data_IF_952726151891
#
_entry.id   IF_952726151891
#
_cell.length_a   1.000
_cell.length_b   1.000
_cell.length_c   1.000
_cell.angle_alpha   90.00
_cell.angle_beta   90.00
_cell.angle_gamma   90.00
#
_symmetry.space_group_name_H-M   'P 1'
#
loop_
_entity.id
_entity.type
_entity.pdbx_description
1 polymer ?
#
# COMPACT_ATOMS: atom_id res chain seq x y z
N UNK A 1 -3.37 11.71 -21.71
CA UNK A 1 -2.84 11.17 -19.81
C UNK A 1 -1.37 10.43 -20.08
N UNK A 2 -0.61 11.20 -19.03
CA UNK A 2 0.63 10.46 -18.48
C UNK A 2 0.62 9.00 -17.92
N UNK A 3 1.52 8.70 -18.35
CA UNK A 3 1.68 6.99 -17.66
C UNK A 3 1.65 7.13 -16.01
N UNK A 4 2.10 8.47 -15.31
CA UNK A 4 1.63 8.77 -14.14
C UNK A 4 0.34 8.88 -13.62
N UNK A 5 -0.16 9.46 -14.41
CA UNK A 5 -1.37 10.01 -13.94
C UNK A 5 -2.55 8.81 -14.04
N UNK A 6 -2.55 7.84 -15.37
CA UNK A 6 -3.26 7.40 -15.29
C UNK A 6 -2.77 5.69 -13.81
N UNK A 7 -1.59 5.40 -13.58
CA UNK A 7 -1.04 4.85 -12.45
C UNK A 7 -2.23 5.30 -11.49
N UNK A 8 -1.93 6.62 -10.89
CA UNK A 8 -2.65 7.35 -9.60
C UNK A 8 -3.76 7.34 -9.64
N UNK A 9 -4.56 7.32 -10.98
CA UNK A 9 -5.93 7.11 -11.09
C UNK A 9 -6.31 5.95 -10.36
N UNK A 10 -5.58 4.67 -10.93
CA UNK A 10 -5.79 3.08 -10.57
C UNK A 10 -5.77 2.58 -9.23
N UNK A 11 -4.29 3.88 -8.77
CA UNK A 11 -4.19 3.16 -7.29
C UNK A 11 -4.74 3.84 -6.61
N UNK A 12 -5.81 5.23 -6.85
CA UNK A 12 -6.72 5.80 -5.95
C UNK A 12 -8.30 5.05 -6.05
N UNK A 13 -8.50 4.31 -6.71
CA UNK A 13 -9.71 3.24 -7.41
C UNK A 13 -9.70 2.40 -6.44
N UNK A 14 -8.18 2.00 -6.36
CA UNK A 14 -8.24 0.23 -5.35
C UNK A 14 -8.23 0.62 -4.09
N UNK A 15 -7.38 1.78 -3.49
CA UNK A 15 -7.63 2.29 -2.24
C UNK A 15 -8.93 3.06 -1.74
N UNK A 16 -10.04 3.66 -2.39
CA UNK A 16 -11.09 4.17 -2.39
C UNK A 16 -11.70 2.65 -2.14
N UNK A 17 -11.94 1.60 -3.32
CA UNK A 17 -12.79 0.58 -2.49
C UNK A 17 -12.47 -0.41 -1.40
N UNK A 18 -10.68 -0.21 -1.40
CA UNK A 18 -10.39 -0.42 -0.17
C UNK A 18 -10.82 -0.14 1.15
N UNK A 19 -11.13 1.16 1.16
CA UNK A 19 -11.46 1.99 2.16
C UNK A 19 -12.85 2.05 2.50
N UNK A 20 -13.76 1.57 1.46
CA UNK A 20 -15.04 1.95 1.34
C UNK A 20 -15.46 0.21 1.82
N UNK A 21 -15.08 -0.78 1.86
CA UNK A 21 -15.16 -1.93 2.46
C UNK A 21 -14.76 -2.01 4.45
N UNK A 22 -16.13 -2.18 4.53
CA UNK A 22 -16.60 -2.39 6.21
C UNK A 22 -15.73 -2.88 6.84
N UNK A 23 -15.18 -4.26 6.28
CA UNK A 23 -14.18 -4.99 6.72
C UNK A 23 -12.99 -5.24 6.68
N UNK A 24 -12.56 -4.78 5.77
CA UNK A 24 -10.85 -3.84 5.10
C UNK A 24 -10.36 -2.72 5.97
N UNK A 25 -11.69 -1.80 5.79
CA UNK A 25 -11.38 0.01 6.34
C UNK A 25 -10.82 -0.33 8.01
N UNK A 26 -11.48 -1.37 9.28
CA UNK A 26 -11.18 -1.64 10.09
C UNK A 26 -10.18 -2.13 10.53
N UNK A 27 -9.61 -3.02 9.39
CA UNK A 27 -8.40 -3.97 9.59
C UNK A 27 -7.00 -3.92 8.85
N UNK A 28 -7.70 -2.81 7.89
CA UNK A 28 -5.90 -2.46 7.31
C UNK A 28 -5.40 -1.33 7.35
N UNK A 29 -4.29 -1.20 8.04
CA UNK A 29 -3.51 0.42 8.37
C UNK A 29 -2.48 0.65 7.54
N UNK A 30 -2.89 2.12 6.53
CA UNK A 30 -2.17 2.16 5.96
C UNK A 30 -1.25 2.82 6.27
N UNK A 31 -0.08 2.28 5.45
CA UNK A 31 1.23 2.80 5.29
C UNK A 31 2.12 2.96 4.24
N UNK A 32 3.63 3.20 4.36
CA UNK A 32 4.55 3.04 3.15
C UNK A 32 4.63 4.20 2.71
N UNK A 33 5.55 3.74 1.31
CA UNK A 33 5.75 5.50 0.78
C UNK A 33 4.65 6.08 0.20
N UNK A 34 3.32 5.56 -0.28
CA UNK A 34 2.41 6.25 -0.91
C UNK A 34 1.63 6.56 0.44
N UNK A 35 1.45 6.46 1.44
CA UNK A 35 0.52 6.66 2.43
C UNK A 35 1.39 8.23 3.30
N UNK A 36 3.12 7.73 2.79
CA UNK A 36 3.77 9.44 3.42
C UNK A 36 4.13 10.10 2.57
N UNK A 37 3.05 9.83 1.18
CA UNK A 37 3.26 11.36 0.11
C UNK A 37 1.75 11.61 -0.45
N UNK A 38 0.86 11.21 0.48
CA UNK A 38 -0.51 11.51 0.59
C UNK A 38 -0.97 12.40 2.10
N UNK A 39 0.08 12.32 2.81
CA UNK A 39 -0.02 12.72 4.34
C UNK A 39 0.85 13.99 3.77
N UNK A 40 2.06 14.38 2.67
CA UNK A 40 2.38 15.42 2.82
C UNK A 40 3.67 15.61 3.42
N UNK A 41 4.32 14.28 3.92
CA UNK A 41 5.89 13.84 4.32
C UNK A 41 6.70 13.63 3.42
N UNK A 42 6.19 13.37 1.88
CA UNK A 42 7.24 12.85 1.27
C UNK A 42 6.81 13.86 -0.49
N UNK A 43 7.78 14.51 -0.85
CA UNK A 43 7.56 14.96 -2.15
C UNK A 43 7.73 14.08 -3.09
N UNK A 44 7.34 12.99 -3.28
CA UNK A 44 7.63 11.74 -5.13
C UNK A 44 6.69 10.97 -4.88
N UNK A 45 6.77 10.45 -6.34
CA UNK A 45 5.92 9.77 -7.07
C UNK A 45 6.03 8.44 -6.04
N UNK A 46 4.74 7.93 -5.90
CA UNK A 46 4.76 6.35 -5.19
C UNK A 46 3.45 5.70 -5.49
N UNK A 47 3.85 4.48 -5.80
CA UNK A 47 3.16 3.86 -6.60
C UNK A 47 2.69 2.44 -5.94
N UNK A 48 2.80 1.66 -5.00
CA UNK A 48 2.77 0.56 -3.90
C UNK A 48 1.47 1.22 -3.02
N UNK A 49 0.72 -0.18 -2.87
CA UNK A 49 -0.08 0.07 -1.12
C UNK A 49 0.40 -0.33 -0.34
N UNK A 50 0.56 -0.18 0.55
CA UNK A 50 1.17 -0.66 1.78
C UNK A 50 0.44 -1.07 3.05
N UNK A 51 -0.18 -1.68 3.69
CA UNK A 51 -0.48 -2.04 4.97
C UNK A 51 -0.17 -2.72 6.16
N UNK A 52 -0.40 -2.48 6.96
CA UNK A 52 -0.49 -3.72 8.36
C UNK A 52 -1.51 -4.09 8.21
N UNK A 53 -1.91 -5.20 8.96
CA UNK A 53 -2.79 -5.84 9.65
C UNK A 53 -3.26 -6.50 10.95
N UNK A 54 -4.16 -5.70 11.18
CA UNK A 54 -4.84 -5.68 12.35
C UNK A 54 -4.47 -7.17 13.11
N UNK A 55 -4.36 -7.21 13.80
CA UNK A 55 -3.65 -8.92 15.12
C UNK A 55 -5.54 -9.46 14.85
N UNK A 56 -4.81 -11.12 14.74
CA UNK A 56 -6.09 -11.58 15.17
C UNK A 56 -7.28 -11.57 13.72
N UNK A 57 -7.14 -10.94 12.31
CA UNK A 57 -7.76 -11.21 11.16
C UNK A 57 -7.67 -12.12 10.53
N UNK A 58 -8.60 -12.87 10.15
CA UNK A 58 -9.00 -13.52 9.47
C UNK A 58 -8.12 -13.45 7.87
N UNK A 59 -6.99 -14.22 7.27
CA UNK A 59 -6.74 -13.40 6.03
C UNK A 59 -6.83 -14.11 4.83
N UNK A 60 -7.81 -15.09 5.01
CA UNK A 60 -8.73 -15.94 4.15
C UNK A 60 -9.68 -14.62 3.43
N UNK A 61 -10.66 -14.41 4.72
CA UNK A 61 -11.76 -12.90 4.56
C UNK A 61 -11.11 -11.94 3.31
N UNK A 62 -10.23 -11.37 4.26
CA UNK A 62 -8.86 -10.42 3.77
C UNK A 62 -8.83 -10.51 2.51
N UNK A 63 -8.26 -11.70 1.50
CA UNK A 63 -7.82 -12.30 0.45
C UNK A 63 -9.12 -12.48 -0.22
N UNK A 64 -10.15 -12.97 0.44
CA UNK A 64 -11.72 -12.89 -0.52
C UNK A 64 -11.97 -11.82 -1.06
N UNK A 65 -11.89 -10.36 0.13
CA UNK A 65 -12.71 -8.90 -0.01
C UNK A 65 -11.87 -8.48 -1.09
N UNK A 66 -10.53 -8.39 -1.32
CA UNK A 66 -9.57 -7.99 -1.82
C UNK A 66 -9.89 -8.11 -3.56
N UNK A 67 -9.82 -10.17 -3.71
CA UNK A 67 -10.13 -10.53 -4.84
C UNK A 67 -11.60 -10.07 -5.58
N UNK A 68 -12.60 -10.26 -5.15
CA UNK A 68 -13.73 -9.17 -5.36
C UNK A 68 -13.41 -8.00 -5.78
N UNK A 69 -12.80 -7.01 -5.05
CA UNK A 69 -12.19 -5.54 -5.39
C UNK A 69 -11.76 -5.24 -6.54
N UNK A 70 -10.50 -6.33 -7.12
CA UNK A 70 -9.72 -6.38 -7.92
C UNK A 70 -10.67 -6.79 -9.19
N UNK A 71 -11.47 -7.72 -8.81
CA UNK A 71 -12.91 -8.34 -10.32
C UNK A 71 -13.72 -6.92 -10.03
N UNK A 72 -14.10 -6.15 -8.97
CA UNK A 72 -15.17 -5.14 -9.53
C UNK A 72 -14.18 -4.01 -10.46
N UNK A 73 -13.05 -3.72 -9.82
CA UNK A 73 -12.19 -2.55 -11.03
C UNK A 73 -11.63 -3.09 -11.70
N UNK A 74 -11.85 -4.25 -12.40
CA UNK A 74 -11.58 -4.78 -13.63
C UNK A 74 -10.04 -5.09 -13.44
N UNK A 75 -8.83 -5.49 -12.66
CA UNK A 75 -7.82 -5.15 -12.37
C UNK A 75 -7.41 -7.17 -12.46
N UNK A 76 -6.61 -7.14 -13.25
CA UNK A 76 -6.69 -8.69 -13.39
C UNK A 76 -4.96 -9.33 -12.28
N UNK A 77 -5.18 -9.95 -11.85
CA UNK A 77 -3.98 -10.65 -10.65
C UNK A 77 -3.23 -11.30 -12.05
N UNK A 78 -1.90 -11.24 -11.58
CA UNK A 78 -0.97 -11.53 -12.43
C UNK A 78 0.36 -12.30 -11.90
N UNK A 79 0.68 -11.71 -10.41
CA UNK A 79 0.64 -12.99 -9.18
C UNK A 79 0.35 -12.21 -8.21
N UNK A 80 0.51 -13.82 -7.19
CA UNK A 80 0.16 -13.26 -5.98
C UNK A 80 1.05 -14.71 -4.83
N UNK A 81 1.56 -14.17 -3.79
CA UNK A 81 1.70 -14.45 -3.12
C UNK A 81 0.76 -15.73 -2.12
N UNK A 82 0.71 -16.85 -1.82
CA UNK A 82 -0.18 -17.53 -1.20
C UNK A 82 0.29 -17.33 0.08
N UNK A 83 1.28 -17.67 1.14
CA UNK A 83 1.96 -17.45 2.28
C UNK A 83 1.79 -16.57 2.77
N UNK A 84 1.57 -15.12 1.78
CA UNK A 84 1.21 -13.80 2.44
C UNK A 84 0.12 -13.03 1.77
N UNK A 85 0.18 -12.12 2.12
CA UNK A 85 -1.25 -11.00 1.62
C UNK A 85 0.16 -9.95 0.94
N UNK A 86 0.19 -10.41 -0.43
CA UNK A 86 0.77 -9.68 -1.70
C UNK A 86 0.59 -9.99 -2.77
N UNK A 87 -0.27 -8.89 -3.94
CA UNK A 87 -0.84 -8.92 -4.99
C UNK A 87 0.19 -8.21 -5.97
N UNK A 88 0.50 -8.85 -7.16
CA UNK A 88 0.24 -7.75 -8.07
C UNK A 88 -0.98 -8.00 -9.27
N UNK A 89 -0.75 -6.93 -9.80
CA UNK A 89 -2.63 -6.37 -10.40
C UNK A 89 -1.86 -5.64 -11.52
N UNK A 90 -2.59 -6.23 -12.54
CA UNK A 90 -2.26 -4.99 -13.78
C UNK A 90 -3.76 -4.41 -14.22
N UNK A 91 -3.69 -3.37 -14.71
CA UNK A 91 -4.94 -2.40 -15.48
C UNK A 91 -4.78 -2.20 -16.86
N UNK A 92 -6.05 -2.18 -17.74
CA UNK A 92 -5.73 -1.89 -18.95
C UNK A 92 -5.04 -1.02 -19.24
N UNK A 93 -3.86 -0.91 -20.23
CA UNK A 93 -2.92 0.28 -20.29
C UNK A 93 -2.48 0.32 -22.03
N UNK A 94 -2.34 1.26 -22.87
CA UNK A 94 -1.14 1.07 -24.15
C UNK A 94 0.46 0.63 -23.75
N UNK A 95 0.56 0.09 -24.81
CA UNK A 95 1.38 -1.11 -25.08
C UNK A 95 2.64 -0.43 -24.85
N UNK A 96 3.54 -0.50 -22.99
CA UNK A 96 5.14 -0.23 -23.08
C UNK A 96 4.43 0.48 -21.99
N UNK A 97 3.82 0.93 -21.43
CA UNK A 97 3.56 1.90 -20.22
C UNK A 97 3.41 0.95 -18.88
N UNK A 98 3.59 1.92 -18.20
CA UNK A 98 3.22 1.42 -16.06
C UNK A 98 1.89 0.93 -16.20
N UNK A 99 1.68 -0.42 -15.99
CA UNK A 99 0.24 -1.15 -15.78
C UNK A 99 0.25 -1.94 -14.53
N UNK A 100 0.88 -1.77 -13.71
CA UNK A 100 1.21 -2.79 -12.44
C UNK A 100 1.20 -2.28 -11.58
N UNK A 101 -0.02 -2.38 -10.64
CA UNK A 101 0.06 -2.10 -9.12
C UNK A 101 0.56 -3.36 -8.09
N UNK A 102 1.58 -3.02 -6.91
CA UNK A 102 1.08 -3.88 -6.03
C UNK A 102 0.91 -3.31 -4.86
N UNK A 103 -0.12 -4.36 -4.16
CA UNK A 103 -0.28 -3.92 -2.45
C UNK A 103 0.30 -5.45 -2.10
N UNK A 104 0.28 -4.77 -0.88
CA UNK A 104 0.98 -5.50 0.48
C UNK A 104 0.77 -5.41 1.81
N UNK A 105 0.22 -6.70 2.12
CA UNK A 105 -0.52 -6.05 3.76
C UNK A 105 0.56 -7.21 4.47
N UNK A 106 1.17 -6.51 5.37
CA UNK A 106 2.01 -7.31 6.45
C UNK A 106 1.22 -7.53 7.49
N UNK A 107 1.34 -9.18 7.93
CA UNK A 107 0.72 -9.68 9.56
C UNK A 107 1.04 -9.55 10.22
N UNK A 108 1.91 -9.49 10.28
CA UNK A 108 3.43 -9.41 11.48
C UNK A 108 3.23 -7.72 12.14
N UNK A 109 2.12 -7.55 12.94
CA UNK A 109 2.14 -5.86 13.32
C UNK A 109 3.24 -5.88 14.33
N UNK A 110 3.90 -4.82 14.61
CA UNK A 110 5.20 -4.17 15.14
C UNK A 110 4.16 -3.78 16.45
N UNK A 111 4.52 -4.07 17.62
CA UNK A 111 3.70 -3.50 18.54
C UNK A 111 4.10 -2.11 18.94
N UNK A 112 5.27 -1.73 18.43
CA UNK A 112 5.33 -0.14 18.60
C UNK A 112 4.95 0.84 17.82
N UNK A 113 4.54 0.49 16.55
CA UNK A 113 4.25 0.83 15.52
C UNK A 113 2.51 1.77 16.20
N UNK A 114 2.53 3.02 15.79
CA UNK A 114 1.54 4.08 16.29
C UNK A 114 0.50 4.23 15.20
N UNK A 115 -0.60 4.09 14.93
CA UNK A 115 -1.74 4.55 13.75
C UNK A 115 -2.80 5.77 14.50
N UNK A 116 -3.18 6.53 13.64
CA UNK A 116 -4.38 7.30 13.87
C UNK A 116 -5.12 7.76 12.12
N UNK A 117 -6.15 8.20 12.37
CA UNK A 117 -6.80 8.83 11.60
C UNK A 117 -6.49 9.60 10.74
N UNK A 118 -6.57 9.43 9.43
CA UNK A 118 -6.07 10.71 8.53
C UNK A 118 -7.01 10.93 7.55
N UNK A 119 -7.61 12.12 6.95
CA UNK A 119 -8.49 12.48 6.14
C UNK A 119 -7.31 12.71 4.25
N UNK A 120 -7.81 11.80 3.56
CA UNK A 120 -6.97 11.64 2.74
C UNK A 120 -7.71 13.04 1.32
N UNK A 121 -7.28 13.71 1.03
CA UNK A 121 -8.63 14.66 0.06
C UNK A 121 -8.25 13.73 -1.35
N UNK A 122 -7.20 13.24 -1.62
CA UNK A 122 -7.36 12.14 -3.02
C UNK A 122 -8.69 11.47 -3.09
N UNK A 123 -8.45 10.82 -2.44
CA UNK A 123 -9.94 9.88 -2.18
C UNK A 123 -11.53 9.99 -1.70
N UNK A 124 -11.00 11.11 -1.10
CA UNK A 124 -12.26 12.08 -0.05
C UNK A 124 -12.34 10.51 1.54
N UNK A 125 -11.78 10.30 1.91
CA UNK A 125 -11.62 9.61 2.49
C UNK A 125 -10.89 9.36 3.93
N UNK A 126 -11.27 8.94 5.19
CA UNK A 126 -10.70 8.77 6.36
C UNK A 126 -9.60 7.34 6.22
N UNK A 127 -8.99 7.26 6.42
CA UNK A 127 -8.09 6.13 6.82
C UNK A 127 -7.68 5.58 8.09
N UNK A 128 -7.36 4.82 8.78
CA UNK A 128 -6.24 4.75 10.05
C UNK A 128 -4.68 4.91 9.38
N UNK A 129 -4.10 5.19 9.39
CA UNK A 129 -2.36 5.47 9.15
C UNK A 129 -1.21 5.20 9.64
N UNK A 130 -0.57 4.87 9.28
CA UNK A 130 1.06 4.87 10.43
C UNK A 130 1.00 6.55 11.20
N UNK A 131 1.71 6.35 12.38
CA UNK A 131 1.83 7.97 12.37
C UNK A 131 3.58 8.15 12.27
N UNK A 132 3.70 9.29 11.39
CA UNK A 132 5.34 10.37 10.54
C UNK A 132 6.26 9.56 11.77
N UNK A 133 6.58 9.46 13.25
CA UNK A 133 7.04 8.77 13.34
C UNK A 133 7.50 7.35 13.61
N UNK A 134 6.60 6.51 13.61
CA UNK A 134 6.35 5.23 13.17
C UNK A 134 6.98 4.63 11.79
N UNK A 135 6.66 5.59 10.41
CA UNK A 135 7.23 5.47 9.01
C UNK A 135 8.78 5.88 9.14
N UNK A 136 9.23 7.01 9.82
CA UNK A 136 10.37 7.57 9.68
C UNK A 136 11.30 6.39 10.66
N UNK A 137 10.84 5.69 11.97
CA UNK A 137 11.87 4.97 12.43
C UNK A 137 11.33 3.01 11.15
N UNK A 138 10.37 2.59 11.07
CA UNK A 138 10.62 1.98 10.05
C UNK A 138 11.39 2.26 9.28
N UNK A 139 11.34 3.54 8.66
CA UNK A 139 11.97 3.50 7.25
C UNK A 139 13.55 3.28 7.76
N UNK A 140 14.07 4.14 9.13
CA UNK A 140 15.69 3.91 8.97
C UNK A 140 16.03 2.23 9.34
N UNK A 141 15.10 1.12 10.14
CA UNK A 141 14.61 0.39 10.54
C UNK A 141 15.47 -0.66 9.09
N UNK A 142 14.47 -0.49 8.12
CA UNK A 142 14.52 -0.94 6.33
C UNK A 142 15.97 -0.54 5.75
N UNK A 143 16.35 0.60 5.88
CA UNK A 143 17.43 1.50 5.36
C UNK A 143 18.80 0.46 6.37
N UNK A 144 18.80 0.12 7.42
CA UNK A 144 19.73 -0.94 8.00
C UNK A 144 19.93 -1.95 8.01
N UNK A 145 18.62 -2.55 8.23
CA UNK A 145 18.45 -4.17 7.51
C UNK A 145 18.91 -4.42 5.97
N UNK A 146 18.29 -3.19 5.48
CA UNK A 146 19.01 -3.64 3.07
C UNK A 146 20.91 -3.25 3.28
N UNK A 147 21.33 -2.52 4.00
CA UNK A 147 22.50 -2.11 4.22
C UNK A 147 23.76 -3.57 4.38
N UNK A 148 23.01 -4.14 5.44
CA UNK A 148 23.39 -5.61 6.44
C UNK A 148 23.31 -6.68 5.50
N UNK A 149 22.09 -6.77 4.60
CA UNK A 149 21.69 -7.94 3.92
C UNK A 149 23.35 -7.27 2.62
N UNK A 150 22.64 -6.69 2.01
CA UNK A 150 23.35 -6.23 0.49
C UNK A 150 24.26 -5.21 0.44
N UNK A 151 24.62 -4.29 1.20
CA UNK A 151 25.89 -3.57 1.52
C UNK A 151 25.56 -2.45 0.74
N UNK A 152 24.55 -1.97 0.18
CA UNK A 152 24.01 -0.96 -1.00
C UNK A 152 22.79 -0.50 -0.04
N UNK A 153 22.60 1.13 -0.27
CA UNK A 153 22.02 2.09 -0.42
C UNK A 153 20.61 2.38 -1.23
N UNK A 154 19.92 2.00 -1.66
CA UNK A 154 19.39 2.80 -3.03
C UNK A 154 19.00 3.67 -3.06
N UNK A 155 18.65 5.05 -4.07
CA UNK A 155 18.93 6.68 -3.89
C UNK A 155 16.94 6.84 -2.89
N UNK A 156 16.12 5.78 -3.87
CA UNK A 156 15.30 6.19 -2.82
C UNK A 156 14.78 5.78 -1.57
N UNK A 157 15.78 5.00 -0.74
CA UNK A 157 16.03 5.33 0.81
C UNK A 157 17.07 6.59 1.46
N UNK A 158 17.18 7.53 0.66
CA UNK A 158 17.51 8.82 1.59
C UNK A 158 16.35 9.76 1.22
N UNK A 159 15.69 9.93 0.63
CA UNK A 159 14.41 10.53 0.15
C UNK A 159 12.79 10.35 0.76
#
# INVERSE_FOLDING_TARGET
>A
MTDNTLHLFHLYRLLTATADDPFLSQRLFFKGGTAATMLGFLDRFSVDLDFDLKPSTDTSQVRQKLNRIFQDLELKVVNENVKSLFFETKYPSVKNSRNTLKLSIFEDLVTANDYQPHFLPEINRTLTCQTIDTMFANKLIAITDRYNKHQHIAGRDIY
#
